data_IF_352461634336
#
_entry.id   IF_352461634336
#
_cell.length_a   1.000
_cell.length_b   1.000
_cell.length_c   1.000
_cell.angle_alpha   90.00
_cell.angle_beta   90.00
_cell.angle_gamma   90.00
#
_symmetry.space_group_name_H-M   'P 1'
#
loop_
_entity.id
_entity.type
_entity.pdbx_description
1 polymer ?
#
# COMPACT_ATOMS: atom_id res chain seq x y z
N UNK A 1 -3.11 20.54 11.04
CA UNK A 1 -4.79 19.61 10.76
C UNK A 1 -4.26 18.37 11.48
N UNK A 2 -5.64 18.24 12.39
CA UNK A 2 -5.65 17.33 13.26
C UNK A 2 -6.58 16.43 13.03
N UNK A 3 -6.55 14.98 13.01
CA UNK A 3 -7.53 14.04 12.69
C UNK A 3 -7.57 12.96 13.67
N UNK A 4 -8.11 12.48 13.66
CA UNK A 4 -8.77 11.10 14.30
C UNK A 4 -8.88 9.98 14.35
N UNK A 5 -8.89 9.70 12.59
CA UNK A 5 -8.12 8.56 11.75
C UNK A 5 -7.09 8.72 11.09
N UNK A 6 -6.05 7.45 11.30
CA UNK A 6 -4.99 7.11 10.79
C UNK A 6 -4.95 7.65 9.60
N UNK A 7 -3.62 8.18 9.57
CA UNK A 7 -2.94 8.30 7.62
C UNK A 7 -3.51 6.91 6.79
N UNK A 8 -3.90 7.02 5.59
CA UNK A 8 -4.02 5.91 4.57
C UNK A 8 -2.77 4.98 4.36
N UNK A 9 -1.48 5.62 4.09
CA UNK A 9 -0.29 5.30 3.99
C UNK A 9 0.23 4.08 4.76
N UNK A 10 -0.72 4.36 6.26
CA UNK A 10 -0.67 2.79 6.61
C UNK A 10 -1.19 1.67 6.31
N UNK A 11 -2.46 2.11 5.57
CA UNK A 11 -2.91 0.06 4.88
C UNK A 11 -1.80 -0.12 3.60
N UNK A 12 -1.10 0.98 3.12
CA UNK A 12 -0.28 0.43 2.11
C UNK A 12 0.76 -0.38 2.56
N UNK A 13 1.48 0.13 3.50
CA UNK A 13 2.22 -0.31 4.91
C UNK A 13 1.57 -2.04 4.82
N UNK A 14 0.76 -2.36 5.87
CA UNK A 14 0.13 -3.95 6.30
C UNK A 14 -0.26 -4.36 5.00
N UNK A 15 -0.79 -4.04 3.80
CA UNK A 15 -1.12 -4.59 2.44
C UNK A 15 0.71 -5.19 2.32
N UNK A 16 1.53 -4.68 2.26
CA UNK A 16 2.83 -5.08 2.03
C UNK A 16 3.59 -6.19 2.76
N UNK A 17 3.30 -6.00 4.13
CA UNK A 17 3.57 -6.74 5.04
C UNK A 17 2.87 -7.87 4.72
N UNK A 18 1.46 -7.94 4.35
CA UNK A 18 0.79 -9.33 3.92
C UNK A 18 1.87 -9.94 3.27
N UNK A 19 2.16 -9.22 2.06
CA UNK A 19 2.69 -9.80 0.62
C UNK A 19 4.06 -10.79 1.33
N UNK A 20 4.79 -9.78 2.22
CA UNK A 20 6.13 -10.61 2.86
C UNK A 20 5.21 -11.68 3.78
N UNK A 21 4.86 -11.20 4.71
CA UNK A 21 4.72 -12.32 5.71
C UNK A 21 4.17 -14.02 5.02
N UNK A 22 3.36 -14.00 4.21
CA UNK A 22 2.90 -14.90 2.99
C UNK A 22 3.64 -15.39 1.68
N UNK A 23 4.57 -14.65 1.37
CA UNK A 23 5.69 -15.12 0.55
C UNK A 23 5.37 -14.71 -0.76
N UNK A 24 4.43 -13.63 -1.36
CA UNK A 24 3.69 -13.91 -2.57
C UNK A 24 4.61 -13.37 -3.63
N UNK A 25 5.60 -14.08 -4.08
CA UNK A 25 6.19 -13.50 -5.62
C UNK A 25 5.47 -12.80 -6.71
N UNK A 26 4.08 -12.88 -6.49
CA UNK A 26 3.31 -12.03 -7.77
C UNK A 26 2.00 -11.18 -7.04
N UNK A 27 2.06 -9.95 -7.45
CA UNK A 27 0.55 -9.65 -7.01
C UNK A 27 0.00 -8.42 -7.79
N UNK A 28 -1.16 -8.46 -8.27
CA UNK A 28 -1.89 -7.51 -9.04
C UNK A 28 -2.39 -6.42 -8.44
N UNK A 29 -2.66 -5.21 -8.51
CA UNK A 29 -3.04 -4.40 -7.58
C UNK A 29 -3.89 -3.27 -9.18
N UNK A 30 -5.38 -3.48 -8.75
CA UNK A 30 -6.51 -2.63 -9.29
C UNK A 30 -7.06 -1.44 -8.37
N UNK A 31 -6.86 -0.04 -9.25
CA UNK A 31 -7.36 1.45 -8.26
C UNK A 31 -8.25 2.36 -8.80
N UNK A 32 -9.02 3.00 -8.55
CA UNK A 32 -9.85 4.24 -9.36
C UNK A 32 -8.42 4.95 -9.51
N UNK A 33 -8.82 5.58 -10.74
CA UNK A 33 -7.99 6.77 -11.87
C UNK A 33 -8.27 8.36 -11.24
N UNK A 34 -8.37 8.12 -10.10
CA UNK A 34 -8.29 9.63 -9.22
C UNK A 34 -6.89 9.47 -8.06
N UNK A 35 -6.76 10.47 -7.29
CA UNK A 35 -5.68 10.41 -6.65
C UNK A 35 -5.52 9.61 -5.36
N UNK A 36 -6.51 9.30 -4.72
CA UNK A 36 -6.81 8.61 -3.71
C UNK A 36 -6.17 6.97 -4.53
N UNK A 37 -6.70 6.60 -5.54
CA UNK A 37 -6.09 5.27 -5.94
C UNK A 37 -4.92 5.22 -6.01
N UNK A 38 -4.23 6.08 -7.25
CA UNK A 38 -3.12 6.78 -7.52
C UNK A 38 -1.96 6.90 -6.72
N UNK A 39 -2.03 7.54 -5.42
CA UNK A 39 -1.46 7.52 -4.30
C UNK A 39 -1.02 6.26 -3.59
N UNK A 40 -2.35 5.63 -3.20
CA UNK A 40 -2.25 4.34 -2.89
C UNK A 40 -1.47 3.11 -3.31
N UNK A 41 -1.83 3.30 -4.45
CA UNK A 41 -0.71 2.12 -5.09
C UNK A 41 1.25 2.22 -5.56
N UNK A 42 1.38 3.87 -5.71
CA UNK A 42 2.46 4.12 -5.28
C UNK A 42 3.17 4.34 -4.08
N UNK A 43 2.12 4.00 -2.83
CA UNK A 43 2.61 3.74 -1.39
C UNK A 43 2.89 2.48 -1.38
N UNK A 44 1.67 1.44 -1.54
CA UNK A 44 1.97 0.00 -1.27
C UNK A 44 3.21 -0.76 -2.38
N UNK A 45 3.59 0.12 -3.69
CA UNK A 45 4.83 -0.18 -4.65
C UNK A 45 6.05 -0.01 -4.06
N UNK A 46 6.51 1.17 -3.39
CA UNK A 46 7.41 1.50 -2.46
C UNK A 46 7.60 0.47 -1.24
N UNK A 47 6.28 0.52 -0.46
CA UNK A 47 6.55 -0.88 1.09
C UNK A 47 6.50 -2.04 0.35
N UNK A 48 6.52 -2.75 -0.57
CA UNK A 48 6.47 -4.43 -1.24
C UNK A 48 8.02 -4.11 -1.79
N UNK A 49 8.85 -2.90 -2.42
CA UNK A 49 10.29 -2.55 -2.86
C UNK A 49 10.76 -2.59 -1.77
N UNK A 50 10.89 -2.02 -0.52
CA UNK A 50 11.61 -2.14 0.68
C UNK A 50 11.20 -3.59 1.54
N UNK A 51 10.79 -4.42 1.28
CA UNK A 51 10.05 -5.91 2.20
C UNK A 51 10.99 -6.96 1.09
N UNK A 52 11.59 -6.72 -0.15
CA UNK A 52 12.08 -7.52 -0.51
C UNK A 52 13.47 -7.31 -0.89
#
# INVERSE_FOLDING_TARGET
FLRTIPPDYIQAEVMADLVAYYGWSYVSVVATDEDYGRLGIEAFKQEVKSRN
#
